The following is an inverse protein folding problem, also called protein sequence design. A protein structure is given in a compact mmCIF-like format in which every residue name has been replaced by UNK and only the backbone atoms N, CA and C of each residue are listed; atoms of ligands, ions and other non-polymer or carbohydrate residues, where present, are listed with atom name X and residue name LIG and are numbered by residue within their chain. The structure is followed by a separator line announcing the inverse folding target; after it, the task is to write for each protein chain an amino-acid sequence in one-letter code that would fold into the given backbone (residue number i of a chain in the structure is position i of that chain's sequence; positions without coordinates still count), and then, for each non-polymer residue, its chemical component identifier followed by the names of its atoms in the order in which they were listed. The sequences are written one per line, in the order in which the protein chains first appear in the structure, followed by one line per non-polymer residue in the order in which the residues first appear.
data_IF_974036862700
#
_entry.id   IF_974036862700
#
_cell.length_a   1.000
_cell.length_b   1.000
_cell.length_c   1.000
_cell.angle_alpha   90.00
_cell.angle_beta   90.00
_cell.angle_gamma   90.00
#
_symmetry.space_group_name_H-M   'P 1'
#
loop_
_entity.id
_entity.type
_entity.pdbx_description
1 polymer ?
#
# COMPACT_ATOMS: atom_id res chain seq x y z
N UNK A 1 -4.71 21.68 78.00
CA UNK A 1 -5.99 21.64 78.56
C UNK A 1 -6.88 22.54 77.87
N UNK A 2 -7.56 22.02 76.90
CA UNK A 2 -8.37 21.22 76.80
C UNK A 2 -8.73 21.15 75.10
N UNK A 3 -8.64 20.23 74.51
CA UNK A 3 -9.10 19.03 74.59
C UNK A 3 -10.75 18.78 74.18
N UNK A 4 -10.91 19.13 72.76
CA UNK A 4 -12.05 18.97 72.87
C UNK A 4 -12.20 18.18 70.93
N UNK A 5 -12.36 17.15 71.26
CA UNK A 5 -12.39 15.90 69.70
C UNK A 5 -13.79 16.07 69.14
N UNK A 6 -13.41 16.06 67.33
CA UNK A 6 -14.80 16.06 67.17
C UNK A 6 -14.28 15.07 66.11
N UNK A 7 -15.53 13.95 65.76
CA UNK A 7 -15.13 12.75 64.99
C UNK A 7 -15.09 12.77 63.57
N UNK A 8 -14.46 12.15 62.44
CA UNK A 8 -14.34 11.94 61.51
C UNK A 8 -15.78 11.58 60.49
N UNK A 9 -16.13 12.73 59.85
CA UNK A 9 -17.47 12.44 58.83
C UNK A 9 -16.98 11.42 57.62
N UNK A 10 -17.29 9.98 57.73
CA UNK A 10 -17.09 9.12 56.23
C UNK A 10 -18.31 10.23 55.34
N UNK A 11 -18.06 10.50 54.23
CA UNK A 11 -18.93 10.78 53.03
C UNK A 11 -18.45 9.77 51.73
N UNK A 12 -18.46 8.42 51.62
CA UNK A 12 -18.37 7.67 50.39
C UNK A 12 -19.71 8.71 49.25
N UNK A 13 -19.13 8.92 47.94
CA UNK A 13 -20.19 8.38 46.98
C UNK A 13 -19.55 7.48 46.25
N UNK A 14 -19.80 6.34 45.70
CA UNK A 14 -21.00 5.89 44.56
C UNK A 14 -20.06 6.33 43.96
N UNK A 15 -19.47 5.47 42.93
CA UNK A 15 -18.78 5.26 41.49
C UNK A 15 -19.55 6.09 40.24
N UNK A 16 -18.11 6.14 39.43
CA UNK A 16 -18.71 5.63 37.95
C UNK A 16 -17.17 5.65 37.49
N UNK A 17 -17.10 3.97 37.11
CA UNK A 17 -16.57 3.23 36.20
C UNK A 17 -17.27 3.59 34.86
N UNK A 18 -16.35 3.78 33.73
CA UNK A 18 -16.11 4.57 32.72
C UNK A 18 -16.34 5.70 31.72
N UNK A 19 -15.52 6.55 31.30
CA UNK A 19 -15.22 6.28 30.45
C UNK A 19 -14.19 6.54 29.39
N UNK A 20 -13.57 5.58 29.16
CA UNK A 20 -12.77 4.74 28.23
C UNK A 20 -13.07 5.52 26.58
N UNK A 21 -12.32 6.67 26.52
CA UNK A 21 -12.48 7.61 25.79
C UNK A 21 -11.84 6.91 24.58
N UNK A 22 -11.99 6.34 23.58
CA UNK A 22 -11.92 5.60 22.38
C UNK A 22 -12.14 6.90 21.79
N UNK A 23 -11.65 7.90 21.06
CA UNK A 23 -11.65 9.10 20.36
C UNK A 23 -11.14 7.99 19.06
N UNK A 24 -11.92 7.48 18.20
CA UNK A 24 -11.76 6.84 17.10
C UNK A 24 -11.77 8.58 16.03
N UNK A 25 -10.27 8.46 16.47
CA UNK A 25 -9.72 9.47 15.01
C UNK A 25 -9.97 8.49 13.87
N UNK A 26 -10.52 8.90 12.85
CA UNK A 26 -10.37 8.56 11.89
C UNK A 26 -9.15 8.86 11.33
N UNK A 27 -8.26 8.67 11.05
CA UNK A 27 -6.70 9.27 10.74
C UNK A 27 -6.98 9.07 9.05
N UNK A 28 -7.12 10.20 8.27
CA UNK A 28 -7.09 9.92 6.66
C UNK A 28 -5.80 9.92 6.34
N UNK A 29 -5.76 8.54 6.07
CA UNK A 29 -4.54 8.07 5.46
C UNK A 29 -3.71 8.85 4.77
N UNK A 30 -2.58 8.97 4.68
CA UNK A 30 -1.65 10.09 3.42
C UNK A 30 -0.67 9.24 3.17
N UNK A 31 -0.34 9.36 2.00
CA UNK A 31 1.06 8.71 1.71
C UNK A 31 2.06 9.13 2.01
N UNK A 32 2.48 10.80 2.33
CA UNK A 32 3.17 11.93 3.13
C UNK A 32 5.01 11.30 2.56
N UNK A 33 5.17 11.24 1.74
CA UNK A 33 6.48 10.88 1.46
C UNK A 33 7.01 9.41 1.07
N UNK A 34 6.41 8.84 1.13
CA UNK A 34 6.49 7.23 0.78
C UNK A 34 6.50 7.05 -0.76
N UNK A 35 7.56 6.41 -1.62
CA UNK A 35 8.08 6.52 -2.84
C UNK A 35 8.06 5.05 -3.12
N UNK A 36 7.33 3.99 -2.16
CA UNK A 36 7.61 2.10 -2.17
C UNK A 36 6.88 2.13 -3.81
N UNK A 37 5.88 2.39 -4.25
CA UNK A 37 4.70 2.15 -5.57
C UNK A 37 5.78 2.80 -6.63
N UNK A 38 6.45 4.11 -6.61
CA UNK A 38 7.14 4.10 -7.45
C UNK A 38 8.19 3.89 -8.20
N UNK A 39 9.13 3.32 -7.17
CA UNK A 39 9.93 2.49 -7.17
C UNK A 39 9.45 0.83 -7.44
N UNK A 40 8.62 0.01 -6.51
CA UNK A 40 8.79 -1.19 -6.49
C UNK A 40 8.11 -1.79 -7.45
N UNK A 41 6.63 -1.03 -8.40
CA UNK A 41 6.36 -1.33 -9.33
C UNK A 41 6.35 -1.32 -10.52
N UNK A 42 5.87 -2.74 -11.18
CA UNK A 42 6.47 -2.31 -12.64
C UNK A 42 5.21 -1.21 -13.36
N UNK A 43 5.59 -0.64 -14.17
CA UNK A 43 4.68 0.37 -15.03
C UNK A 43 4.61 0.02 -16.89
N UNK A 44 3.66 -0.29 -17.64
CA UNK A 44 4.18 -0.88 -18.92
C UNK A 44 3.95 0.35 -19.68
N UNK A 45 4.92 0.10 -20.83
CA UNK A 45 5.50 1.03 -21.79
C UNK A 45 4.09 2.35 -22.28
N UNK A 46 4.50 3.31 -22.52
CA UNK A 46 3.57 4.43 -22.39
C UNK A 46 2.63 4.79 -21.60
N UNK A 47 3.27 4.70 -20.20
CA UNK A 47 1.94 5.08 -19.66
C UNK A 47 2.96 6.18 -18.64
N UNK A 48 4.37 5.87 -18.36
CA UNK A 48 5.42 6.57 -17.88
C UNK A 48 6.44 7.50 -18.46
N UNK A 49 6.92 6.73 -19.07
CA UNK A 49 7.92 6.41 -20.69
C UNK A 49 7.49 5.89 -21.82
N UNK A 50 8.72 6.40 -23.07
CA UNK A 50 7.70 5.29 -23.90
C UNK A 50 8.24 3.95 -23.67
N UNK A 51 9.32 3.20 -23.05
CA UNK A 51 9.72 2.09 -22.51
C UNK A 51 8.89 2.16 -21.09
N UNK A 52 8.96 0.12 -20.81
CA UNK A 52 8.17 0.08 -19.34
C UNK A 52 8.91 1.09 -18.28
N UNK A 53 8.34 1.14 -17.48
CA UNK A 53 9.36 0.99 -16.02
C UNK A 53 9.36 -0.32 -15.10
N UNK A 54 10.65 -1.34 -15.37
CA UNK A 54 10.52 -2.23 -14.62
C UNK A 54 10.26 -1.84 -12.70
N UNK A 55 10.14 -3.39 -12.52
CA UNK A 55 9.73 -3.58 -10.82
C UNK A 55 11.17 -2.81 -10.67
N UNK A 56 11.65 -2.50 -9.57
CA UNK A 56 12.82 -2.04 -8.24
C UNK A 56 13.50 -0.92 -9.05
N UNK A 57 12.82 -0.55 -10.39
CA UNK A 57 13.52 0.80 -10.62
C UNK A 57 12.48 2.21 -10.62
N UNK A 58 13.18 3.43 -9.93
CA UNK A 58 12.86 4.33 -9.84
C UNK A 58 11.77 4.63 -11.17
N UNK A 59 10.93 5.08 -11.13
CA UNK A 59 10.15 6.34 -11.92
C UNK A 59 10.70 7.09 -12.51
N UNK A 60 10.52 7.35 -13.53
CA UNK A 60 10.95 9.22 -14.27
C UNK A 60 10.34 10.27 -13.69
N UNK A 61 9.07 9.84 -13.08
CA UNK A 61 8.63 10.92 -12.52
C UNK A 61 8.63 11.14 -10.77
N UNK A 62 9.58 10.12 -10.15
CA UNK A 62 9.93 10.19 -9.13
C UNK A 62 10.91 11.34 -8.34
N UNK A 63 10.58 12.09 -7.33
CA UNK A 63 11.45 12.83 -6.48
C UNK A 63 11.59 12.62 -5.20
N UNK A 64 12.38 13.52 -4.20
CA UNK A 64 12.52 13.29 -3.51
C UNK A 64 10.94 13.24 -2.24
N UNK A 65 10.22 14.13 -2.55
CA UNK A 65 9.01 14.20 -1.48
C UNK A 65 7.89 13.32 -2.91
N UNK A 66 7.88 12.75 -3.32
CA UNK A 66 6.94 11.26 -3.99
C UNK A 66 7.36 11.58 -5.25
N UNK A 67 5.70 11.75 -6.21
CA UNK A 67 5.25 11.90 -7.49
C UNK A 67 5.82 13.14 -7.73
N UNK A 68 6.35 14.41 -8.67
CA UNK A 68 6.76 15.37 -9.23
C UNK A 68 5.50 15.64 -9.73
N UNK A 69 4.66 14.97 -10.93
CA UNK A 69 3.29 15.07 -11.22
C UNK A 69 2.11 14.65 -10.35
N UNK A 70 1.70 14.45 -8.93
CA UNK A 70 1.10 13.68 -8.81
C UNK A 70 -0.34 14.00 -9.06
N UNK A 71 -0.67 15.44 -8.94
CA UNK A 71 -1.90 15.80 -9.39
C UNK A 71 -2.26 15.63 -10.99
N UNK A 72 -1.36 15.36 -11.66
CA UNK A 72 -1.31 14.82 -13.28
C UNK A 72 -1.40 13.01 -13.18
N UNK A 73 -0.87 12.72 -12.23
CA UNK A 73 -0.58 10.96 -12.44
C UNK A 73 -1.62 10.41 -13.49
N UNK A 74 -1.10 9.04 -14.00
CA UNK A 74 -1.87 8.29 -14.78
C UNK A 74 -2.57 7.63 -14.21
N UNK A 75 -3.70 7.25 -14.88
CA UNK A 75 -4.96 6.33 -14.30
C UNK A 75 -4.43 5.26 -13.28
N UNK A 76 -3.29 4.47 -14.27
CA UNK A 76 -2.70 3.38 -13.28
C UNK A 76 -2.34 3.31 -11.92
N UNK A 77 -1.33 4.62 -11.87
CA UNK A 77 -1.12 5.36 -10.37
C UNK A 77 -1.70 5.72 -10.14
N UNK A 78 -3.51 6.04 -9.81
CA UNK A 78 -4.55 6.68 -9.10
C UNK A 78 -5.39 4.95 -8.71
N UNK A 79 -5.82 4.43 -9.63
CA UNK A 79 -5.90 3.35 -9.05
C UNK A 79 -5.59 2.27 -8.44
N UNK A 80 -3.94 2.53 -8.12
CA UNK A 80 -3.19 2.08 -6.80
C UNK A 80 -3.31 2.32 -5.60
N UNK A 81 -3.82 1.07 -4.56
CA UNK A 81 -3.98 1.43 -3.24
C UNK A 81 -3.33 0.52 -2.75
N UNK A 82 -2.23 0.43 -1.89
CA UNK A 82 -1.28 -0.51 -1.07
C UNK A 82 -2.35 -1.17 -0.16
N UNK A 83 -2.23 -2.03 0.72
CA UNK A 83 -2.83 -3.06 1.78
C UNK A 83 -2.20 -2.13 3.13
N UNK A 84 -1.62 -1.57 3.33
CA UNK A 84 -1.70 -0.17 4.82
C UNK A 84 -2.51 1.27 4.10
N UNK A 85 -2.48 1.13 3.19
CA UNK A 85 -2.98 2.61 2.62
C UNK A 85 -4.89 2.01 2.94
N UNK A 86 -4.89 0.79 2.59
CA UNK A 86 -6.18 0.14 2.03
C UNK A 86 -6.92 -0.14 3.61
N UNK A 87 -5.97 -0.35 4.47
CA UNK A 87 -6.90 -1.44 5.78
C UNK A 87 -6.81 -0.23 7.06
N UNK A 88 -7.44 0.14 7.22
CA UNK A 88 -7.29 1.59 8.40
C UNK A 88 -6.93 0.96 9.34
N UNK A 89 -7.31 -0.38 9.81
CA UNK A 89 -6.50 -1.17 11.05
C UNK A 89 -5.05 -1.27 11.24
N UNK A 90 -4.14 -1.38 10.02
CA UNK A 90 -3.10 -1.82 10.08
C UNK A 90 -2.26 -0.57 10.80
N UNK A 91 -1.35 -1.08 11.63
CA UNK A 91 -0.71 0.19 12.70
C UNK A 91 0.88 1.38 11.63
N UNK A 92 0.55 2.08 11.61
CA UNK A 92 1.34 3.07 11.01
C UNK A 92 3.16 2.45 10.81
N UNK A 93 3.48 1.49 11.63
CA UNK A 93 4.88 0.73 11.42
C UNK A 93 4.55 0.21 10.23
N UNK A 94 3.56 -0.67 9.89
CA UNK A 94 3.11 -0.94 8.66
C UNK A 94 3.38 -0.19 7.30
N UNK A 95 3.39 0.91 7.53
CA UNK A 95 3.52 1.58 6.19
C UNK A 95 4.69 1.20 5.50
N UNK A 96 4.78 1.02 3.74
CA UNK A 96 6.10 0.87 3.35
C UNK A 96 7.57 1.34 3.40
N UNK A 97 7.68 2.65 3.58
CA UNK A 97 8.68 3.17 3.80
C UNK A 97 9.45 2.90 4.99
N UNK A 98 8.27 2.47 6.11
CA UNK A 98 8.76 2.12 7.80
C UNK A 98 9.19 0.59 7.76
N UNK A 99 8.37 -0.19 7.02
CA UNK A 99 8.10 -1.40 7.67
C UNK A 99 9.05 -2.17 6.33
N UNK A 100 9.62 -1.56 5.55
CA UNK A 100 10.61 -1.50 4.08
C UNK A 100 10.03 -3.22 3.49
N UNK A 101 8.46 -3.13 3.62
CA UNK A 101 7.16 -4.20 2.83
C UNK A 101 6.66 -3.46 2.13
N UNK A 102 6.08 -3.28 0.95
CA UNK A 102 4.92 -3.01 0.07
C UNK A 102 3.97 -4.02 -0.29
N UNK A 103 2.91 -3.92 0.14
CA UNK A 103 2.04 -5.27 0.46
C UNK A 103 1.09 -4.47 -0.19
N UNK A 104 0.25 -5.52 -1.16
CA UNK A 104 -0.87 -5.41 -2.22
C UNK A 104 -1.64 -6.37 -2.08
N UNK A 105 -3.13 -6.08 -2.17
CA UNK A 105 -4.02 -7.73 -2.72
C UNK A 105 -4.57 -7.44 -3.94
N UNK A 106 -5.07 -8.77 -3.80
CA UNK A 106 -6.06 -8.64 -5.35
C UNK A 106 -7.05 -9.75 -5.29
N UNK A 107 -7.96 -9.42 -6.12
CA UNK A 107 -9.36 -10.72 -6.54
C UNK A 107 -9.10 -10.63 -7.56
N UNK A 108 -8.75 -12.25 -7.97
CA UNK A 108 -8.50 -12.74 -8.98
C UNK A 108 -10.16 -13.25 -9.80
N UNK A 109 -10.00 -13.20 -10.67
CA UNK A 109 -11.21 -13.74 -11.90
C UNK A 109 -12.02 -15.00 -11.21
N UNK A 110 -11.38 -16.04 -10.43
CA UNK A 110 -12.13 -17.21 -9.87
C UNK A 110 -11.96 -17.04 -8.75
N UNK A 111 -11.78 -15.61 -8.31
CA UNK A 111 -13.03 -15.36 -6.67
C UNK A 111 -11.71 -14.99 -5.58
N UNK A 112 -10.58 -16.06 -5.87
CA UNK A 112 -9.59 -16.25 -4.84
C UNK A 112 -9.23 -14.51 -4.82
N UNK A 113 -8.80 -14.56 -3.22
CA UNK A 113 -8.13 -13.62 -2.62
C UNK A 113 -6.43 -13.57 -2.91
N UNK A 114 -5.83 -13.01 -3.73
CA UNK A 114 -4.37 -13.05 -3.21
C UNK A 114 -3.11 -11.92 -2.77
N UNK A 115 -2.49 -12.00 -2.26
CA UNK A 115 -1.92 -11.38 -1.14
C UNK A 115 -0.62 -11.37 -2.10
N UNK A 116 0.36 -9.74 -2.49
CA UNK A 116 1.50 -9.76 -3.08
C UNK A 116 2.37 -9.03 -2.10
N UNK A 117 3.31 -9.23 -1.32
CA UNK A 117 4.64 -8.55 -0.72
C UNK A 117 5.89 -8.26 -0.88
N UNK A 118 6.19 -7.04 -1.48
CA UNK A 118 7.76 -6.70 -2.03
C UNK A 118 8.93 -6.17 -1.02
N UNK A 119 9.65 -7.17 -0.64
CA UNK A 119 10.57 -6.84 0.30
C UNK A 119 11.01 -5.33 -0.56
N UNK A 120 11.54 -4.58 0.04
CA UNK A 120 11.86 -3.57 -0.62
C UNK A 120 13.33 -3.31 0.01
N UNK A 121 14.33 -3.56 1.26
CA UNK A 121 15.47 -4.08 1.77
C UNK A 121 16.04 -5.27 1.92
N UNK A 122 17.06 -5.61 1.88
CA UNK A 122 17.40 -7.09 1.89
C UNK A 122 17.22 -7.06 3.70
N UNK A 123 16.68 -8.43 3.67
CA UNK A 123 15.95 -9.02 5.23
C UNK A 123 15.00 -8.51 5.92
N UNK A 124 14.58 -7.32 5.15
CA UNK A 124 13.25 -7.01 5.69
C UNK A 124 11.94 -7.72 5.67
N UNK A 125 12.07 -9.24 5.23
CA UNK A 125 11.41 -10.49 5.32
C UNK A 125 11.70 -11.14 6.70
N UNK A 126 12.66 -10.60 6.88
CA UNK A 126 13.17 -11.29 8.68
C UNK A 126 13.03 -10.08 9.40
N UNK A 127 12.25 -9.20 9.87
CA UNK A 127 12.27 -8.14 10.55
C UNK A 127 10.50 -8.88 11.60
N UNK A 128 10.79 -8.29 13.04
CA UNK A 128 9.58 -8.99 13.46
C UNK A 128 8.09 -8.47 12.77
N UNK A 129 8.52 -7.36 13.15
CA UNK A 129 6.90 -6.16 11.77
C UNK A 129 6.69 -7.25 10.88
N UNK A 130 8.01 -7.82 10.07
CA UNK A 130 7.08 -8.84 8.81
C UNK A 130 6.29 -10.08 9.06
N UNK A 131 6.56 -10.75 10.40
CA UNK A 131 5.15 -11.75 10.96
C UNK A 131 4.19 -11.20 11.32
N UNK A 132 4.37 -10.09 11.67
CA UNK A 132 3.39 -9.72 11.96
C UNK A 132 2.07 -9.16 10.62
N UNK A 133 2.30 -8.66 9.67
CA UNK A 133 2.21 -8.11 8.32
C UNK A 133 1.69 -9.69 7.98
N UNK A 134 2.58 -10.48 7.77
CA UNK A 134 2.17 -11.98 6.83
C UNK A 134 1.33 -12.62 7.73
N UNK A 135 1.07 -12.63 8.97
CA UNK A 135 -0.54 -13.00 9.61
C UNK A 135 -1.18 -12.34 9.49
N UNK A 136 -1.43 -11.60 9.16
CA UNK A 136 -2.65 -10.59 8.69
C UNK A 136 -2.75 -10.84 7.37
N UNK A 137 -2.14 -10.80 6.31
CA UNK A 137 -2.19 -10.97 4.88
C UNK A 137 -2.82 -12.56 5.09
N UNK A 138 -1.75 -13.37 5.46
CA UNK A 138 -2.90 -14.67 5.65
C UNK A 138 -3.88 -14.77 6.03
N UNK A 139 -4.27 -14.05 6.40
CA UNK A 139 -5.93 -14.25 7.76
C UNK A 139 -7.01 -13.56 6.72
N UNK A 140 -6.80 -12.85 5.53
CA UNK A 140 -7.33 -12.48 4.61
C UNK A 140 -7.03 -12.56 3.30
N UNK A 141 -6.37 -13.89 2.78
CA UNK A 141 -5.94 -13.88 1.86
C UNK A 141 -5.47 -15.32 1.73
N UNK A 142 -6.26 -15.98 0.45
CA UNK A 142 -6.39 -17.52 0.14
C UNK A 142 -4.74 -17.75 -0.68
N UNK A 143 -3.58 -17.23 -0.28
CA UNK A 143 -2.24 -16.67 -0.54
C UNK A 143 -1.50 -16.15 -0.19
N UNK A 144 -0.32 -15.91 -0.05
CA UNK A 144 0.40 -14.44 -0.19
C UNK A 144 1.84 -15.15 -1.06
N UNK A 145 2.50 -14.41 -1.93
CA UNK A 145 3.10 -14.06 -3.00
C UNK A 145 3.93 -12.95 -2.47
N UNK A 146 5.81 -13.45 -1.66
CA UNK A 146 6.45 -12.76 -1.79
C UNK A 146 7.24 -12.68 -2.84
N UNK A 147 7.84 -11.61 -3.07
CA UNK A 147 8.93 -11.17 -3.92
C UNK A 147 10.50 -10.53 -3.08
N UNK A 148 11.23 -11.31 -2.90
CA UNK A 148 12.62 -10.67 -1.93
C UNK A 148 13.21 -9.18 -3.27
N UNK A 149 14.38 -8.92 -2.72
CA UNK A 149 14.99 -7.82 -3.18
C UNK A 149 15.73 -8.31 -4.81
N UNK A 150 15.72 -9.33 -4.77
CA UNK A 150 16.10 -9.89 -6.22
C UNK A 150 15.46 -10.25 -7.81
N UNK A 151 14.12 -10.05 -6.56
CA UNK A 151 13.26 -10.48 -7.57
C UNK A 151 12.24 -11.57 -7.58
N UNK A 152 12.84 -12.79 -6.77
CA UNK A 152 12.90 -14.13 -6.55
C UNK A 152 11.13 -14.11 -6.10
N UNK A 153 10.66 -15.12 -6.39
CA UNK A 153 9.32 -15.33 -6.03
C UNK A 153 8.96 -16.47 -5.29
N UNK A 154 8.51 -16.83 -4.43
CA UNK A 154 7.80 -17.37 -2.91
C UNK A 154 6.30 -17.47 -3.10
N UNK A 155 5.49 -18.45 -2.18
CA UNK A 155 4.51 -18.50 -2.59
C UNK A 155 3.76 -19.32 -0.81
N UNK A 156 3.50 -18.59 0.13
CA UNK A 156 3.14 -18.94 1.13
C UNK A 156 1.18 -19.31 0.71
N UNK A 157 0.57 -20.68 1.12
CA UNK A 157 -0.50 -21.33 1.49
C UNK A 157 -0.58 -21.33 2.65
N UNK A 158 -2.03 -21.21 3.02
CA UNK A 158 -2.58 -21.69 4.47
C UNK A 158 -2.04 -23.19 4.40
N UNK A 159 -1.54 -23.68 4.95
CA UNK A 159 -1.39 -24.85 6.27
C UNK A 159 -1.17 -25.97 5.33
N UNK A 160 -1.32 -26.03 3.80
CA UNK A 160 -1.21 -27.45 3.41
C UNK A 160 0.25 -27.42 2.24
N UNK A 161 1.07 -28.67 2.74
CA UNK A 161 1.81 -28.58 1.52
C UNK A 161 1.75 -28.58 0.49
N UNK A 162 2.80 -28.21 -0.49
CA UNK A 162 1.58 -28.25 -1.78
C UNK A 162 3.38 -28.08 -2.40
N UNK A 163 3.86 -29.27 -2.65
CA UNK A 163 5.25 -28.94 -3.91
C UNK A 163 4.78 -28.77 -4.98
N UNK A 164 6.24 -27.66 -5.49
CA UNK A 164 6.54 -27.07 -6.61
C UNK A 164 5.80 -27.61 -7.67
N UNK A 165 5.38 -28.36 -8.09
CA UNK A 165 4.89 -29.15 -9.64
C UNK A 165 3.76 -28.33 -10.21
N UNK A 166 2.67 -27.83 -9.73
CA UNK A 166 1.76 -27.02 -10.43
C UNK A 166 1.42 -25.56 -10.43
N UNK A 167 2.88 -24.92 -11.38
CA UNK A 167 2.31 -23.67 -11.83
C UNK A 167 0.83 -23.60 -12.10
N UNK A 168 -0.02 -22.91 -11.69
CA UNK A 168 -0.55 -21.56 -12.26
C UNK A 168 0.15 -20.16 -12.40
N UNK A 169 0.38 -20.01 -13.13
CA UNK A 169 1.14 -18.74 -13.94
C UNK A 169 0.59 -17.86 -13.06
N UNK A 170 0.80 -17.62 -11.94
CA UNK A 170 0.18 -16.27 -11.28
C UNK A 170 1.21 -15.25 -12.47
N UNK A 171 -0.30 -14.88 -12.89
CA UNK A 171 0.34 -13.27 -14.11
C UNK A 171 0.72 -12.38 -12.88
N UNK A 172 2.08 -12.12 -13.95
CA UNK A 172 2.47 -10.20 -13.04
C UNK A 172 1.37 -9.76 -12.34
N UNK A 173 1.53 -9.10 -11.16
CA UNK A 173 0.37 -8.74 -10.75
C UNK A 173 -0.12 -7.85 -11.41
N UNK A 174 -1.90 -7.92 -11.84
CA UNK A 174 -2.00 -7.47 -12.95
C UNK A 174 -3.01 -6.02 -12.05
N UNK A 175 -1.78 -5.43 -11.98
CA UNK A 175 -2.11 -4.04 -12.22
C UNK A 175 -3.47 -3.36 -13.39
N UNK A 176 -4.46 -2.97 -13.04
CA UNK A 176 -5.15 -2.99 -14.00
C UNK A 176 -5.10 -2.84 -14.71
N UNK A 177 -4.47 -3.66 -16.12
CA UNK A 177 -5.60 -3.25 -17.23
C UNK A 177 -6.77 -3.16 -16.79
N UNK A 178 -7.37 -2.12 -17.37
CA UNK A 178 -8.96 -1.80 -17.14
C UNK A 178 -9.11 -2.37 -18.68
N UNK A 179 -9.14 -3.50 -19.21
CA UNK A 179 -9.61 -3.88 -20.52
C UNK A 179 -10.87 -3.57 -20.43
N UNK A 180 -11.07 -2.78 -21.53
CA UNK A 180 -12.42 -1.90 -22.10
C UNK A 180 -13.30 -0.96 -21.61
N UNK A 181 -12.50 0.61 -21.08
CA UNK A 181 -13.38 1.46 -21.80
C UNK A 181 -13.48 1.59 -22.92
N UNK A 182 -14.06 2.03 -23.80
CA UNK A 182 -14.07 2.37 -25.16
C UNK A 182 -12.90 3.53 -25.24
N UNK A 183 -12.56 2.73 -26.20
CA UNK A 183 -11.18 4.70 -26.32
C UNK A 183 -11.95 5.51 -26.93
N UNK A 184 -12.04 6.38 -25.81
CA UNK A 184 -12.16 8.26 -26.18
C UNK A 184 -11.16 8.65 -26.58
N UNK A 185 -10.32 8.74 -28.09
CA UNK A 185 -9.50 9.47 -28.80
C UNK A 185 -9.37 10.62 -27.89
N UNK A 186 -7.86 10.75 -27.27
CA UNK A 186 -7.66 12.23 -26.80
C UNK A 186 -7.78 13.09 -28.56
N UNK A 187 -8.46 13.69 -28.24
CA UNK A 187 -8.51 15.29 -29.66
C UNK A 187 -7.09 16.21 -29.09
N UNK A 188 -5.93 15.99 -30.03
CA UNK A 188 -5.00 16.68 -29.88
C UNK A 188 -5.14 17.95 -31.08
N UNK A 189 -5.84 18.43 -31.12
CA UNK A 189 -5.65 19.78 -32.13
C UNK A 189 -4.47 20.63 -31.28
N UNK A 190 -3.41 20.08 -33.04
CA UNK A 190 -2.45 21.14 -33.02
C UNK A 190 -2.71 22.22 -33.86
N UNK A 191 -2.78 23.45 -32.69
CA UNK A 191 -2.77 24.66 -33.73
C UNK A 191 -1.00 24.63 -34.24
N UNK A 192 -0.88 24.57 -35.01
CA UNK A 192 0.31 25.16 -36.15
C UNK A 192 0.17 26.25 -36.61
N UNK A 193 0.36 27.79 -35.80
CA UNK A 193 0.52 29.01 -36.50
C UNK A 193 1.86 29.37 -37.43
N UNK A 194 2.04 29.30 -38.27
CA UNK A 194 3.59 29.55 -38.58
C UNK A 194 3.07 31.02 -38.91
N UNK A 195 3.90 31.85 -38.48
CA UNK A 195 3.91 32.94 -39.66
C UNK A 195 4.71 34.37 -38.62
N UNK A 196 5.86 34.23 -38.93
CA UNK A 196 6.34 35.56 -38.79
C UNK A 196 7.83 35.74 -39.44
N UNK A 197 7.86 36.03 -40.53
CA UNK A 197 8.93 36.44 -41.72
C UNK A 197 8.87 38.12 -41.54
N UNK A 198 10.19 38.10 -40.79
CA UNK A 198 10.47 40.09 -40.90
C UNK A 198 11.76 39.97 -42.31
N UNK A 199 11.39 40.73 -42.63
CA UNK A 199 12.04 40.95 -44.26
C UNK A 199 11.17 40.98 -45.50
#
# INVERSE_FOLDING_TARGET
MDGKLHPPQTTTPAGNEGSSSHATTSHTRSCRGCTACCVWLPISPGVVSPGAKPAGIPCPLLSAEGCRAYSRRPQTCRDFVCSWYRCETWPEAWRPDRSQLLCLHEKLENGAIGALVYELAPSALQHPVAAEILTALRAESDFVVLVNVSGERSILRHDTPVSETEHPTVPRPHFPSRAKRKAVAPNYQSDATAEDTDG
#
